data_IF_941114825885
#
_entry.id   IF_941114825885
#
_cell.length_a   1.000
_cell.length_b   1.000
_cell.length_c   1.000
_cell.angle_alpha   90.00
_cell.angle_beta   90.00
_cell.angle_gamma   90.00
#
_symmetry.space_group_name_H-M   'P 1'
#
loop_
_entity.id
_entity.type
_entity.pdbx_description
1 polymer ?
#
# COMPACT_ATOMS: atom_id res chain seq x y z
N UNK A 1 31.41 7.82 46.62
CA UNK A 1 30.19 8.03 45.71
C UNK A 1 31.36 9.06 44.66
N UNK A 2 31.03 8.72 43.27
CA UNK A 2 31.73 9.11 42.29
C UNK A 2 30.54 9.23 41.30
N UNK A 3 30.32 10.22 40.90
CA UNK A 3 28.79 10.59 39.93
C UNK A 3 29.10 9.69 38.36
N UNK A 4 27.97 9.14 37.79
CA UNK A 4 27.52 8.60 36.40
C UNK A 4 27.57 10.11 35.62
N UNK A 5 28.82 10.24 34.43
CA UNK A 5 28.29 11.19 33.67
C UNK A 5 28.95 10.27 31.87
N UNK A 6 27.49 9.64 32.05
CA UNK A 6 27.53 9.22 30.38
C UNK A 6 26.91 10.29 29.64
N UNK A 7 28.26 11.07 29.15
CA UNK A 7 27.55 11.94 28.12
C UNK A 7 27.71 11.29 26.38
N UNK A 8 26.64 10.83 26.49
CA UNK A 8 25.92 10.71 25.16
C UNK A 8 25.44 11.70 24.28
N UNK A 9 26.17 12.51 23.55
CA UNK A 9 26.41 13.56 22.89
C UNK A 9 25.99 13.35 21.72
N UNK A 10 24.66 13.29 21.52
CA UNK A 10 23.54 13.10 20.10
C UNK A 10 23.86 14.09 19.20
N UNK A 11 24.44 13.83 18.44
CA UNK A 11 24.94 14.34 17.20
C UNK A 11 23.80 13.97 16.10
N UNK A 12 22.84 14.71 15.86
CA UNK A 12 21.77 14.65 14.98
C UNK A 12 22.20 15.09 13.83
N UNK A 13 22.95 14.43 12.75
CA UNK A 13 23.19 14.75 11.32
C UNK A 13 21.82 14.28 10.76
N UNK A 14 21.03 15.52 10.65
CA UNK A 14 20.36 15.88 9.88
C UNK A 14 20.51 15.88 8.42
N UNK A 15 20.19 14.13 7.84
CA UNK A 15 20.30 14.14 6.53
C UNK A 15 18.67 14.78 6.12
N UNK A 16 18.75 15.80 5.40
CA UNK A 16 17.51 16.44 4.22
C UNK A 16 17.71 15.52 3.09
N UNK A 17 16.70 14.67 3.44
CA UNK A 17 16.63 13.62 2.39
C UNK A 17 15.59 14.37 1.80
N UNK A 18 16.06 14.78 0.33
CA UNK A 18 15.23 15.34 -0.83
C UNK A 18 14.11 14.04 -1.64
N UNK A 19 13.69 13.23 -0.94
CA UNK A 19 12.94 12.71 -1.70
C UNK A 19 11.70 13.45 -2.39
N UNK A 20 11.90 14.01 -3.60
CA UNK A 20 10.78 13.78 -4.07
C UNK A 20 9.71 12.84 -3.88
N UNK A 21 8.61 13.50 -3.77
CA UNK A 21 7.63 12.62 -2.90
C UNK A 21 6.55 11.77 -4.36
N UNK A 22 7.69 11.30 -4.76
CA UNK A 22 6.58 9.73 -5.71
C UNK A 22 6.16 9.31 -4.42
N UNK A 23 4.71 9.17 -4.17
CA UNK A 23 4.71 8.46 -3.40
C UNK A 23 4.17 6.75 -3.98
N UNK A 24 5.09 6.55 -3.35
CA UNK A 24 5.57 4.51 -4.02
C UNK A 24 4.56 3.97 -3.99
N UNK A 25 4.09 3.35 -4.77
CA UNK A 25 1.84 3.20 -5.36
C UNK A 25 2.50 1.91 -4.40
N UNK A 26 1.54 1.78 -3.29
CA UNK A 26 1.53 0.76 -2.19
C UNK A 26 0.34 -0.22 -2.81
N UNK A 27 0.62 -1.54 -2.97
CA UNK A 27 -0.39 -2.43 -3.56
C UNK A 27 -0.51 -3.22 -2.41
N UNK A 28 -1.97 -3.22 -2.16
CA UNK A 28 -2.85 -3.54 -0.95
C UNK A 28 -3.00 -5.31 -1.40
N UNK A 29 -3.15 -5.65 -0.57
CA UNK A 29 -3.27 -6.78 -0.28
C UNK A 29 -4.61 -7.78 -0.86
N UNK A 30 -5.55 -8.96 -0.99
CA UNK A 30 -6.19 -9.20 -1.17
C UNK A 30 -7.29 -9.29 0.19
N UNK A 31 -6.39 -9.76 1.21
CA UNK A 31 -6.95 -9.61 2.65
C UNK A 31 -7.42 -8.43 3.15
N UNK A 32 -6.54 -7.47 3.11
CA UNK A 32 -6.71 -5.91 2.77
C UNK A 32 -8.37 -5.63 2.34
N UNK A 33 -8.24 -5.70 0.98
CA UNK A 33 -9.68 -5.67 -0.05
C UNK A 33 -10.78 -6.83 0.58
N UNK A 34 -10.64 -7.75 0.83
CA UNK A 34 -11.75 -8.83 1.40
C UNK A 34 -12.59 -8.33 2.64
N UNK A 35 -11.33 -7.47 3.88
CA UNK A 35 -12.06 -6.86 4.98
C UNK A 35 -12.41 -5.41 4.98
N UNK A 36 -11.93 -4.92 3.40
CA UNK A 36 -12.43 -3.35 3.10
C UNK A 36 -13.12 -2.97 1.65
N UNK A 37 -14.59 -4.45 1.39
CA UNK A 37 -15.08 -3.69 0.51
C UNK A 37 -15.38 -2.74 -0.28
N UNK A 38 -15.49 -1.97 0.08
CA UNK A 38 -15.87 -0.48 -0.31
C UNK A 38 -14.68 0.08 -1.01
N UNK A 39 -13.41 0.09 -0.66
CA UNK A 39 -12.39 0.69 -1.31
C UNK A 39 -12.02 -0.66 -2.33
N UNK A 40 -11.98 -1.77 -2.19
CA UNK A 40 -12.31 -2.92 -3.67
C UNK A 40 -13.02 -2.52 -4.50
N UNK A 41 -14.19 -2.45 -4.62
CA UNK A 41 -14.98 -1.22 -5.52
C UNK A 41 -14.63 -0.15 -6.09
N UNK A 42 -14.31 0.91 -5.07
CA UNK A 42 -13.59 2.10 -5.96
C UNK A 42 -12.51 1.69 -6.97
N UNK A 43 -11.59 0.52 -6.31
CA UNK A 43 -10.04 0.22 -6.82
C UNK A 43 -10.79 -0.50 -7.87
N UNK A 44 -11.45 -1.77 -8.08
CA UNK A 44 -12.15 -2.13 -9.41
C UNK A 44 -12.62 -1.48 -10.37
N UNK A 45 -13.04 -0.40 -10.08
CA UNK A 45 -13.85 0.84 -11.24
C UNK A 45 -12.86 1.59 -11.68
N UNK A 46 -11.87 2.35 -10.64
CA UNK A 46 -10.90 3.03 -11.30
C UNK A 46 -9.98 1.82 -12.27
N UNK A 47 -9.82 0.64 -12.21
CA UNK A 47 -8.95 -0.40 -12.96
C UNK A 47 -9.56 -0.66 -13.97
N UNK A 48 -10.77 -0.73 -13.62
CA UNK A 48 -12.11 -1.31 -15.20
C UNK A 48 -12.14 0.11 -16.36
N UNK A 49 -11.76 1.88 -16.03
CA UNK A 49 -12.01 3.01 -16.84
C UNK A 49 -10.39 2.88 -16.99
N UNK A 50 -9.18 2.62 -16.39
CA UNK A 50 -7.94 2.55 -16.70
C UNK A 50 -7.56 1.66 -17.58
N UNK A 51 -8.75 0.41 -18.21
CA UNK A 51 -8.14 -0.53 -18.56
C UNK A 51 -7.07 -1.34 -18.43
N UNK A 52 -7.03 -1.19 -17.07
CA UNK A 52 -5.77 -1.68 -16.70
C UNK A 52 -6.41 -3.61 -15.90
N UNK A 53 -7.63 -4.07 -16.42
CA UNK A 53 -8.23 -5.24 -15.82
C UNK A 53 -7.83 -6.25 -17.04
N UNK A 54 -6.88 -5.50 -17.88
CA UNK A 54 -7.09 -6.70 -18.83
C UNK A 54 -5.24 -6.89 -19.26
N UNK A 55 -5.16 -7.91 -18.71
CA UNK A 55 -3.78 -8.45 -18.50
C UNK A 55 -2.80 -8.96 -17.00
N UNK A 56 -2.13 -9.95 -16.83
CA UNK A 56 -0.90 -9.81 -15.98
C UNK A 56 -0.13 -9.26 -16.80
N UNK A 57 0.57 -7.76 -15.97
CA UNK A 57 1.95 -7.48 -15.76
C UNK A 57 2.18 -7.49 -14.63
N UNK A 58 3.41 -7.31 -14.25
CA UNK A 58 4.68 -7.49 -12.76
C UNK A 58 4.20 -5.74 -11.96
N UNK A 59 3.27 -4.26 -12.71
CA UNK A 59 3.37 -3.74 -12.09
C UNK A 59 2.34 -3.25 -11.02
N UNK A 60 2.99 -2.79 -10.07
CA UNK A 60 1.94 -2.71 -9.16
C UNK A 60 0.99 -2.05 -8.66
N UNK A 61 0.25 -1.74 -9.81
CA UNK A 61 -1.07 -1.45 -10.28
C UNK A 61 -2.03 -1.94 -10.46
N UNK A 62 -1.60 -3.16 -11.57
CA UNK A 62 -2.42 -4.27 -11.41
C UNK A 62 -3.00 -5.08 -10.86
N UNK A 63 -1.67 -5.21 -9.75
CA UNK A 63 -1.46 -6.27 -9.06
C UNK A 63 -2.33 -5.94 -7.80
N UNK A 64 -2.55 -4.16 -7.72
CA UNK A 64 -3.11 -3.98 -6.73
C UNK A 64 -4.90 -3.96 -6.89
N UNK A 65 -5.03 -3.92 -8.89
CA UNK A 65 -6.36 -4.08 -9.36
C UNK A 65 -6.55 -5.52 -9.13
N UNK A 66 -6.02 -6.12 -9.60
CA UNK A 66 -6.61 -7.78 -9.60
C UNK A 66 -6.20 -8.64 -7.75
N UNK A 67 -6.05 -8.20 -6.80
CA UNK A 67 -6.34 -8.08 -5.82
C UNK A 67 -7.09 -7.38 -5.21
N UNK A 68 -8.15 -6.14 -5.60
CA UNK A 68 -9.02 -5.54 -5.52
C UNK A 68 -10.17 -6.56 -5.97
N UNK A 69 -10.38 -7.15 -7.53
CA UNK A 69 -11.22 -7.45 -8.14
C UNK A 69 -11.49 -8.97 -7.49
N UNK A 70 -10.07 -9.69 -7.14
CA UNK A 70 -10.46 -11.43 -6.12
C UNK A 70 -11.31 -10.67 -5.35
N UNK A 71 -11.08 -9.77 -4.21
CA UNK A 71 -11.61 -9.50 -3.51
C UNK A 71 -13.14 -9.85 -3.28
N UNK A 72 -13.61 -8.71 -4.03
CA UNK A 72 -15.23 -8.88 -5.01
C UNK A 72 -15.92 -10.18 -5.28
N UNK A 73 -14.70 -11.11 -6.02
CA UNK A 73 -15.66 -12.24 -6.66
C UNK A 73 -15.72 -13.25 -5.76
N UNK A 74 -15.25 -12.87 -4.74
CA UNK A 74 -14.37 -14.14 -3.59
C UNK A 74 -15.31 -13.72 -2.65
N UNK A 75 -15.84 -12.77 -2.18
CA UNK A 75 -16.94 -12.49 -1.06
C UNK A 75 -17.54 -13.73 -0.92
N UNK A 76 -17.84 -14.14 0.39
CA UNK A 76 -18.85 -14.92 0.79
C UNK A 76 -20.33 -14.15 -0.10
N UNK A 77 -21.17 -14.75 -0.94
CA UNK A 77 -22.63 -14.36 -0.97
C UNK A 77 -23.03 -14.12 0.42
N UNK A 78 -23.15 -12.32 0.55
CA UNK A 78 -23.80 -12.14 2.36
C UNK A 78 -25.43 -12.62 1.35
N UNK A 79 -26.23 -13.69 1.51
CA UNK A 79 -27.32 -14.06 1.59
C UNK A 79 -28.15 -13.35 2.45
#
# INVERSE_FOLDING_TARGET
MKKNLFLFGVAMATIAVMAGCEKEFEVKSKEYYSQNIEEAKKRADYCHNMGLTNGFSDKPEQRDCTNASWALDHRPMQK
#
